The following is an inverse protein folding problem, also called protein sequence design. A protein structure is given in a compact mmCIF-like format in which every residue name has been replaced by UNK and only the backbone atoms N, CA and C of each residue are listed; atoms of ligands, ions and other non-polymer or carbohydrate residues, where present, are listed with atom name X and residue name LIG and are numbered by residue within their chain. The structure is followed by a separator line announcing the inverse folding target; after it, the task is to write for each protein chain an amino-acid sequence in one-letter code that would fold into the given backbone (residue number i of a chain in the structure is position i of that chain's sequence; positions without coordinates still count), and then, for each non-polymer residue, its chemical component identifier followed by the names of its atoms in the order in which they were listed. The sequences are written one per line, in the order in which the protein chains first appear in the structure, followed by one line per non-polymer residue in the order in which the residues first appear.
data_IF_782784624793
#
_entry.id   IF_782784624793
#
_cell.length_a   1.000
_cell.length_b   1.000
_cell.length_c   1.000
_cell.angle_alpha   90.00
_cell.angle_beta   90.00
_cell.angle_gamma   90.00
#
_symmetry.space_group_name_H-M   'P 1'
#
loop_
_entity.id
_entity.type
_entity.pdbx_description
1 polymer ?
#
# COMPACT_ATOMS: atom_id res chain seq x y z
N UNK A 1 -11.50 -6.84 32.31
CA UNK A 1 -11.79 -5.73 31.17
C UNK A 1 -10.91 -4.89 30.52
N UNK A 2 -10.09 -4.42 31.54
CA UNK A 2 -8.63 -3.66 30.53
C UNK A 2 -7.59 -4.36 30.12
N UNK A 3 -7.37 -5.52 30.83
CA UNK A 3 -6.29 -6.67 30.44
C UNK A 3 -6.21 -6.99 28.97
N UNK A 4 -7.32 -7.58 28.24
CA UNK A 4 -7.87 -8.55 26.78
C UNK A 4 -7.36 -7.07 26.18
N UNK A 5 -7.42 -5.60 26.33
CA UNK A 5 -7.17 -4.66 24.79
C UNK A 5 -6.10 -4.46 24.45
N UNK A 6 -4.80 -4.84 26.18
CA UNK A 6 -3.51 -4.75 25.68
C UNK A 6 -3.27 -5.82 25.06
N UNK A 7 -3.51 -7.14 25.41
CA UNK A 7 -3.31 -8.46 24.32
C UNK A 7 -3.25 -8.58 22.85
N UNK A 8 -4.43 -7.47 22.93
CA UNK A 8 -4.99 -7.52 21.40
C UNK A 8 -3.99 -6.56 20.33
N UNK A 9 -2.96 -5.89 21.33
CA UNK A 9 -1.84 -5.04 20.49
C UNK A 9 -0.49 -5.29 20.78
N UNK A 10 -0.88 -6.67 20.28
CA UNK A 10 0.55 -7.29 19.91
C UNK A 10 0.71 -7.04 18.42
N UNK A 11 1.34 -5.47 18.19
CA UNK A 11 1.74 -5.10 16.78
C UNK A 11 2.77 -6.42 16.11
N UNK A 12 1.96 -6.82 15.01
CA UNK A 12 2.91 -7.65 14.52
C UNK A 12 3.66 -6.90 13.59
N UNK A 13 4.51 -6.81 13.86
CA UNK A 13 5.92 -5.93 13.25
C UNK A 13 5.41 -5.30 11.75
N UNK A 14 4.67 -4.18 11.67
CA UNK A 14 4.77 -4.38 10.15
C UNK A 14 5.98 -4.65 9.47
N UNK A 15 6.03 -5.69 8.37
CA UNK A 15 7.00 -5.99 7.63
C UNK A 15 7.53 -5.22 7.00
N UNK A 16 7.97 -3.97 7.22
CA UNK A 16 8.86 -3.02 6.08
C UNK A 16 9.75 -3.78 5.40
N UNK A 17 9.29 -3.66 4.02
CA UNK A 17 10.13 -3.92 3.32
C UNK A 17 11.56 -3.15 3.06
N UNK A 18 12.83 -4.03 3.42
CA UNK A 18 13.58 -3.94 3.36
C UNK A 18 14.16 -3.66 2.43
N UNK A 19 14.88 -2.81 2.20
CA UNK A 19 15.31 -1.89 1.07
C UNK A 19 14.99 -0.90 0.30
N UNK A 20 15.60 0.11 -0.50
CA UNK A 20 15.34 0.95 -1.35
C UNK A 20 13.69 0.67 -2.65
N UNK A 21 13.17 1.88 -2.32
CA UNK A 21 11.73 1.72 -3.26
C UNK A 21 11.17 3.43 -3.59
N UNK A 22 11.00 3.04 -4.58
CA UNK A 22 9.98 4.84 -5.24
C UNK A 22 8.70 4.75 -5.19
N UNK A 23 8.63 5.93 -4.96
CA UNK A 23 7.17 6.28 -4.44
C UNK A 23 6.66 6.20 -6.27
N UNK A 24 5.59 5.66 -6.48
CA UNK A 24 4.57 5.73 -7.85
C UNK A 24 3.05 6.08 -7.43
N UNK A 25 3.36 7.68 -8.33
CA UNK A 25 1.47 7.81 -8.26
C UNK A 25 1.07 7.12 -9.13
N UNK A 26 -0.33 6.53 -9.05
CA UNK A 26 -1.10 5.76 -9.57
C UNK A 26 -2.47 6.38 -10.69
N UNK A 27 -2.40 7.51 -10.43
CA UNK A 27 -3.73 8.44 -10.38
C UNK A 27 -2.40 10.60 -10.73
N UNK A 28 -3.61 11.39 -10.82
CA UNK A 28 -3.77 12.77 -11.09
C UNK A 28 -3.58 12.73 -9.67
N UNK A 29 -3.91 12.30 -8.34
CA UNK A 29 -3.40 12.88 -7.02
C UNK A 29 -2.20 12.25 -6.93
N UNK A 30 -1.56 13.04 -6.21
CA UNK A 30 0.19 12.68 -5.45
C UNK A 30 0.14 12.26 -4.34
N UNK A 31 -0.71 11.93 -3.21
CA UNK A 31 -1.11 11.23 -2.46
C UNK A 31 -1.67 9.87 -2.59
N UNK A 32 -2.00 9.23 -3.85
CA UNK A 32 -2.48 8.19 -4.59
C UNK A 32 -1.03 7.22 -4.78
N UNK A 33 -0.36 7.14 -3.82
CA UNK A 33 1.21 6.84 -4.57
C UNK A 33 1.00 5.43 -4.24
N UNK A 34 1.97 4.45 -4.54
CA UNK A 34 2.63 2.60 -4.21
C UNK A 34 3.86 3.13 -4.31
N UNK A 35 4.91 2.07 -2.72
CA UNK A 35 5.97 1.94 -2.85
C UNK A 35 6.31 0.91 -3.53
N UNK A 36 7.37 0.90 -4.21
CA UNK A 36 7.61 0.14 -5.19
C UNK A 36 9.06 -0.42 -5.50
N UNK A 37 9.21 -1.38 -4.84
CA UNK A 37 10.91 -1.66 -4.49
C UNK A 37 11.70 -1.48 -6.11
N UNK A 38 13.42 -1.09 -5.35
CA UNK A 38 14.02 -0.52 -7.15
C UNK A 38 15.04 -1.89 -7.22
N UNK A 39 14.85 -3.32 -6.48
CA UNK A 39 15.71 -4.10 -7.23
C UNK A 39 14.43 -5.09 -7.59
N UNK A 40 13.63 -4.64 -8.84
CA UNK A 40 12.52 -5.33 -9.62
C UNK A 40 13.88 -5.24 -10.99
N UNK A 41 13.67 -5.79 -12.30
CA UNK A 41 14.43 -6.05 -13.85
C UNK A 41 13.08 -4.72 -13.85
N UNK A 42 14.09 -4.10 -14.61
CA UNK A 42 12.97 -2.38 -15.55
C UNK A 42 12.24 -2.85 -16.19
N UNK A 43 12.07 -4.23 -16.68
CA UNK A 43 11.27 -4.21 -17.74
C UNK A 43 9.42 -4.49 -16.75
N UNK A 44 9.87 -5.86 -15.94
CA UNK A 44 8.82 -6.10 -14.84
C UNK A 44 8.37 -4.86 -13.78
N UNK A 45 9.57 -3.58 -13.47
CA UNK A 45 8.84 -2.52 -12.93
C UNK A 45 8.10 -1.56 -13.53
N UNK A 46 8.24 -1.50 -15.03
CA UNK A 46 7.37 -0.67 -16.39
C UNK A 46 6.16 -1.38 -16.26
N UNK A 47 6.27 -2.64 -16.48
CA UNK A 47 4.70 -3.72 -16.32
C UNK A 47 4.30 -3.24 -15.37
N UNK A 48 4.44 -3.74 -13.88
CA UNK A 48 4.15 -3.15 -13.15
C UNK A 48 2.84 -2.35 -12.64
N UNK A 49 4.27 -0.99 -12.72
CA UNK A 49 3.78 0.36 -13.10
C UNK A 49 2.26 0.94 -13.60
N UNK A 50 2.47 0.16 -15.08
CA UNK A 50 1.00 0.34 -15.79
C UNK A 50 0.06 -0.50 -15.29
N UNK A 51 0.12 -1.89 -15.15
CA UNK A 51 -1.03 -2.61 -14.49
C UNK A 51 -1.40 -2.02 -13.74
N UNK A 52 -0.74 -1.44 -12.17
CA UNK A 52 -1.57 -0.81 -11.17
C UNK A 52 -2.09 0.63 -11.55
N UNK A 53 -1.60 1.57 -12.65
CA UNK A 53 -2.39 2.71 -12.61
C UNK A 53 -3.79 2.71 -13.42
N UNK A 54 -4.02 1.14 -13.91
CA UNK A 54 -4.91 0.87 -15.16
C UNK A 54 -5.78 0.34 -14.06
N UNK A 55 -5.43 -0.24 -12.23
CA UNK A 55 -6.56 -0.47 -12.01
C UNK A 55 -6.46 0.18 -10.69
N UNK A 56 -6.03 2.20 -10.81
CA UNK A 56 -6.02 2.56 -9.72
C UNK A 56 -7.32 3.53 -8.91
N UNK A 57 -8.57 2.95 -9.76
CA UNK A 57 -9.90 2.66 -9.26
C UNK A 57 -10.44 1.65 -7.94
N UNK A 58 -9.34 0.23 -7.63
CA UNK A 58 -9.58 -0.71 -7.71
C UNK A 58 -9.10 -0.43 -5.74
N UNK A 59 -8.34 0.53 -5.99
CA UNK A 59 -7.60 0.81 -4.32
C UNK A 59 -8.53 1.78 -3.60
N UNK A 60 -8.76 1.26 -2.90
CA UNK A 60 -9.17 2.29 -1.54
C UNK A 60 -8.23 3.06 -0.85
N UNK A 61 -8.28 4.23 -1.42
CA UNK A 61 -7.13 5.40 -0.92
C UNK A 61 -7.20 6.03 0.49
N UNK A 62 -8.60 5.23 1.14
CA UNK A 62 -8.67 6.19 2.33
C UNK A 62 -9.82 4.66 3.01
N UNK A 63 -9.97 4.60 4.69
CA UNK A 63 -10.89 4.03 5.04
C UNK A 63 -12.27 4.52 4.69
N UNK A 64 -12.81 5.87 4.13
CA UNK A 64 -13.80 6.18 3.71
C UNK A 64 -14.25 5.54 2.47
N UNK A 65 -13.40 5.48 1.79
CA UNK A 65 -13.96 4.48 -0.06
C UNK A 65 -13.79 2.76 0.92
N UNK A 66 -13.58 2.03 1.68
CA UNK A 66 -14.40 1.11 2.06
C UNK A 66 -15.51 0.83 2.68
N UNK A 67 -16.77 1.04 2.22
CA UNK A 67 -18.11 0.63 2.82
C UNK A 67 -18.50 -0.57 3.67
N UNK A 68 -18.67 -0.18 4.44
CA UNK A 68 -18.87 -2.11 5.31
C UNK A 68 -18.05 -1.93 6.25
N UNK A 69 -17.02 -1.58 7.03
CA UNK A 69 -15.89 -1.63 8.07
C UNK A 69 -16.46 -0.52 9.21
N UNK A 70 -18.08 0.00 9.36
CA UNK A 70 -18.67 1.17 10.04
C UNK A 70 -18.51 -0.34 11.54
#
# INVERSE_FOLDING_TARGET
EKEELVKATKEIPRLIPDGEFELVPLGEDPNRGVKIGTGLPDLARRQLKAFLRENADLFAWSAAEMPGLD
#
